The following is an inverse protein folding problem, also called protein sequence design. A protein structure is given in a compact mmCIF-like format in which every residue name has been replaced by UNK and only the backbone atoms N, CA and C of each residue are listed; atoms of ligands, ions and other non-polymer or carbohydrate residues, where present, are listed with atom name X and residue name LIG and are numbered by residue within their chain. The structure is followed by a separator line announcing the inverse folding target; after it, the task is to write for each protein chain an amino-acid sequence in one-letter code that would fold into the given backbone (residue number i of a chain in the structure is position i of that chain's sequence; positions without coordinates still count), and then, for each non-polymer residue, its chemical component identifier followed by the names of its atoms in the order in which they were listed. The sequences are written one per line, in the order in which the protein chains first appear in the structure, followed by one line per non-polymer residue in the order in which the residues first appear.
data_IF_944768621441
#
_entry.id   IF_944768621441
#
_cell.length_a   1.000
_cell.length_b   1.000
_cell.length_c   1.000
_cell.angle_alpha   90.00
_cell.angle_beta   90.00
_cell.angle_gamma   90.00
#
_symmetry.space_group_name_H-M   'P 1'
#
loop_
_entity.id
_entity.type
_entity.pdbx_description
1 polymer ?
#
# COMPACT_ATOMS: atom_id res chain seq x y z
N UNK A 1 -47.56 -26.83 15.13
CA UNK A 1 -48.96 -25.61 15.01
C UNK A 1 -48.50 -24.56 16.48
N UNK A 2 -47.78 -23.58 16.34
CA UNK A 2 -47.52 -22.21 15.54
C UNK A 2 -46.35 -21.55 15.83
N UNK A 3 -45.80 -21.31 14.80
CA UNK A 3 -45.13 -19.79 14.15
C UNK A 3 -44.58 -19.29 15.23
N UNK A 4 -43.20 -19.61 15.53
CA UNK A 4 -41.71 -18.70 15.56
C UNK A 4 -40.55 -19.39 15.13
N UNK A 5 -40.53 -18.87 13.56
CA UNK A 5 -40.77 -18.11 12.50
C UNK A 5 -39.67 -17.07 13.24
N UNK A 6 -38.11 -17.07 13.67
CA UNK A 6 -37.29 -16.33 13.91
C UNK A 6 -36.51 -16.54 12.33
N UNK A 7 -36.42 -15.18 12.09
CA UNK A 7 -36.25 -14.85 10.56
C UNK A 7 -34.21 -15.74 10.37
N UNK A 8 -34.91 -16.11 8.97
CA UNK A 8 -33.27 -15.71 8.18
C UNK A 8 -32.86 -14.44 8.56
N UNK A 9 -31.71 -14.81 9.17
CA UNK A 9 -30.32 -13.58 9.14
C UNK A 9 -29.06 -14.30 8.50
N UNK A 10 -29.25 -14.08 7.07
CA UNK A 10 -28.41 -13.75 6.26
C UNK A 10 -27.18 -13.47 6.72
N UNK A 11 -26.45 -14.30 7.47
CA UNK A 11 -24.57 -13.82 7.22
C UNK A 11 -24.37 -14.37 6.24
N UNK A 12 -24.68 -13.84 5.02
CA UNK A 12 -23.95 -13.50 3.49
C UNK A 12 -22.49 -12.79 4.58
N UNK A 13 -21.86 -13.73 4.83
CA UNK A 13 -20.30 -13.40 4.82
C UNK A 13 -19.97 -13.01 3.76
N UNK A 14 -19.60 -11.46 3.70
CA UNK A 14 -18.97 -10.58 2.45
C UNK A 14 -17.43 -10.94 3.20
N UNK A 15 -17.12 -12.25 2.20
CA UNK A 15 -15.56 -11.66 2.33
C UNK A 15 -14.89 -10.61 1.89
N UNK A 16 -14.22 -9.58 3.24
CA UNK A 16 -13.60 -8.74 3.51
C UNK A 16 -12.12 -9.34 2.21
N UNK A 17 -12.43 -9.00 0.88
CA UNK A 17 -11.39 -8.50 -0.15
C UNK A 17 -10.38 -7.44 0.55
N UNK A 18 -9.77 -7.95 1.72
CA UNK A 18 -8.34 -6.98 1.69
C UNK A 18 -7.84 -7.06 0.77
N UNK A 19 -7.71 -5.85 0.17
CA UNK A 19 -6.40 -5.24 -1.05
C UNK A 19 -5.38 -5.50 -0.27
N UNK A 20 -4.68 -6.82 -0.24
CA UNK A 20 -3.33 -6.74 -0.05
C UNK A 20 -1.84 -6.13 -0.63
N UNK A 21 -1.44 -4.87 -0.03
CA UNK A 21 -0.58 -4.03 -0.52
C UNK A 21 0.67 -4.91 -0.48
N UNK A 22 1.63 -5.27 -1.55
CA UNK A 22 3.00 -5.42 -1.31
C UNK A 22 3.74 -4.80 -0.18
N UNK A 23 4.71 -4.89 0.69
CA UNK A 23 5.43 -4.58 1.20
C UNK A 23 6.64 -3.84 0.53
N UNK A 24 7.01 -2.31 1.09
CA UNK A 24 8.17 -1.98 0.30
C UNK A 24 9.31 -2.93 0.43
N UNK A 25 10.51 -3.18 0.05
CA UNK A 25 11.35 -4.29 0.16
C UNK A 25 12.50 -4.01 0.14
N UNK A 26 12.88 -2.59 -0.04
CA UNK A 26 14.20 -1.96 0.57
C UNK A 26 14.08 -0.97 1.26
N UNK A 27 15.44 -0.93 2.18
CA UNK A 27 15.82 -0.05 3.05
C UNK A 27 15.93 1.07 2.62
N UNK A 28 16.18 1.53 1.57
CA UNK A 28 16.50 2.77 0.93
C UNK A 28 15.00 3.47 0.24
N UNK A 29 15.42 4.82 -0.01
CA UNK A 29 14.36 5.62 -1.18
C UNK A 29 14.44 5.20 -2.09
N UNK A 30 13.27 4.45 -3.02
CA UNK A 30 13.24 4.27 -3.97
C UNK A 30 13.87 5.41 -5.18
N UNK A 31 13.53 6.54 -4.86
CA UNK A 31 14.40 7.99 -5.71
C UNK A 31 15.42 8.09 -5.97
N UNK A 32 16.01 8.14 -4.64
CA UNK A 32 17.75 9.01 -4.31
C UNK A 32 18.55 7.76 -3.75
N UNK A 33 18.06 6.65 -3.53
CA UNK A 33 18.89 5.17 -3.03
C UNK A 33 19.49 5.39 -1.42
N UNK A 34 19.16 7.10 -0.93
CA UNK A 34 19.43 7.03 0.49
C UNK A 34 19.07 6.44 1.51
N UNK A 35 19.35 6.13 2.43
CA UNK A 35 18.57 5.23 3.61
C UNK A 35 17.50 6.02 4.60
N UNK A 36 16.23 5.07 4.43
CA UNK A 36 15.18 5.33 5.03
C UNK A 36 15.32 5.66 6.59
N UNK A 37 14.82 6.98 6.85
CA UNK A 37 15.08 7.37 8.26
C UNK A 37 16.09 8.52 8.53
N UNK A 38 17.15 8.98 7.68
CA UNK A 38 18.06 9.70 7.56
C UNK A 38 17.51 10.85 7.22
N UNK A 39 16.41 11.07 6.83
CA UNK A 39 16.07 12.23 6.17
C UNK A 39 14.55 12.39 7.38
N UNK A 40 14.37 12.00 8.53
CA UNK A 40 13.52 11.73 9.26
C UNK A 40 12.69 10.36 8.71
N UNK A 41 10.85 11.00 9.49
CA UNK A 41 9.99 9.58 9.06
C UNK A 41 10.02 9.25 7.45
N UNK A 42 10.16 8.03 6.94
CA UNK A 42 9.63 7.74 5.56
C UNK A 42 8.31 8.66 5.41
N UNK A 43 8.43 8.74 4.02
CA UNK A 43 7.24 9.33 3.63
C UNK A 43 6.45 7.66 3.02
N UNK A 44 4.95 7.38 2.91
CA UNK A 44 4.58 5.88 2.34
C UNK A 44 3.88 6.27 1.56
N UNK A 45 3.59 6.06 0.26
CA UNK A 45 2.42 6.11 -0.80
C UNK A 45 2.26 4.51 -1.57
N UNK A 46 0.90 4.55 -1.60
CA UNK A 46 0.43 2.84 -2.29
C UNK A 46 0.05 3.36 -3.96
N UNK A 47 1.34 2.41 -4.39
CA UNK A 47 0.50 2.71 -6.28
C UNK A 47 0.61 1.12 -6.60
N UNK A 48 -0.63 1.22 -7.65
CA UNK A 48 -0.54 -0.04 -8.04
C UNK A 48 -0.41 -1.58 -6.97
N UNK A 49 -1.02 -1.72 -5.61
CA UNK A 49 -1.03 -2.10 -4.71
C UNK A 49 0.17 -2.61 -4.23
N UNK A 50 1.23 -1.60 -4.55
CA UNK A 50 2.74 -1.86 -3.88
C UNK A 50 2.79 -0.56 -2.86
N UNK A 51 3.08 -0.82 -1.83
CA UNK A 51 3.61 0.27 -0.91
C UNK A 51 4.90 0.53 -1.52
N UNK A 52 5.54 1.97 -1.63
CA UNK A 52 6.58 2.74 -1.84
C UNK A 52 7.08 3.39 -0.62
N UNK A 53 8.14 3.85 -0.35
CA UNK A 53 8.64 4.58 0.76
C UNK A 53 9.72 5.64 0.18
N UNK A 54 9.39 6.87 0.42
CA UNK A 54 10.39 8.09 0.34
C UNK A 54 10.90 8.51 1.38
N UNK A 55 12.46 9.65 1.46
CA UNK A 55 13.02 10.18 2.41
C UNK A 55 12.68 11.01 2.66
N UNK A 56 11.67 11.83 0.99
CA UNK A 56 10.73 13.54 1.57
C UNK A 56 9.96 13.48 0.75
N UNK A 57 9.12 14.98 0.65
CA UNK A 57 7.79 14.80 -0.20
C UNK A 57 8.67 14.98 -1.67
N UNK A 58 9.63 15.61 -2.09
CA UNK A 58 10.22 15.95 -3.09
C UNK A 58 10.65 14.73 -4.09
N UNK A 59 10.69 13.62 -3.43
CA UNK A 59 11.03 12.61 -4.36
C UNK A 59 9.82 11.56 -4.66
N UNK A 60 8.45 11.90 -3.64
CA UNK A 60 6.84 11.92 -4.40
C UNK A 60 6.85 12.53 -6.04
N UNK A 61 7.11 13.78 -5.81
CA UNK A 61 7.02 14.14 -7.40
C UNK A 61 8.03 13.53 -8.35
N UNK A 62 8.92 13.63 -7.74
CA UNK A 62 10.07 12.59 -8.75
C UNK A 62 9.34 11.35 -9.44
N UNK A 63 8.95 10.50 -8.51
CA UNK A 63 8.60 9.59 -8.71
C UNK A 63 7.08 9.01 -9.23
N UNK A 64 5.91 10.14 -9.25
CA UNK A 64 4.63 10.61 -10.09
C UNK A 64 5.26 11.29 -11.25
N UNK A 65 6.20 11.83 -11.65
CA UNK A 65 6.79 12.17 -13.09
C UNK A 65 7.19 11.09 -13.77
N UNK A 66 7.34 9.58 -13.39
CA UNK A 66 7.82 8.20 -14.00
C UNK A 66 7.76 6.89 -13.19
N UNK A 67 6.69 6.89 -12.82
CA UNK A 67 6.92 5.67 -11.93
C UNK A 67 7.13 4.20 -12.49
N UNK A 68 7.33 4.22 -13.38
CA UNK A 68 7.69 3.32 -14.26
C UNK A 68 9.13 2.99 -14.34
N UNK A 69 10.15 3.84 -14.14
CA UNK A 69 11.56 3.82 -14.05
C UNK A 69 11.91 3.63 -12.58
N UNK A 70 11.41 4.12 -11.48
CA UNK A 70 11.19 3.88 -10.25
C UNK A 70 11.40 2.67 -9.61
N UNK A 71 10.24 2.04 -10.33
CA UNK A 71 9.44 0.70 -10.18
C UNK A 71 10.38 -0.39 -10.72
N UNK A 72 11.18 -0.13 -11.77
CA UNK A 72 11.83 -0.95 -12.14
C UNK A 72 12.93 -1.92 -11.06
N UNK A 73 13.27 -0.76 -10.31
CA UNK A 73 14.62 -0.99 -9.15
C UNK A 73 13.78 -1.51 -7.72
N UNK A 74 12.61 -2.22 -7.98
CA UNK A 74 12.04 -2.87 -6.76
C UNK A 74 12.28 -4.64 -7.56
N UNK A 75 12.53 -4.80 -8.20
CA UNK A 75 12.56 -5.99 -8.05
C UNK A 75 14.44 -6.58 -7.76
#
# INVERSE_FOLDING_TARGET
MKKTLILLSSLLGAGFLFAATAPYPLKVCLVTGEELGSMGKPVVKVYDEQEIKFCCKSCIKKFEADPAKYLAKLK
#
